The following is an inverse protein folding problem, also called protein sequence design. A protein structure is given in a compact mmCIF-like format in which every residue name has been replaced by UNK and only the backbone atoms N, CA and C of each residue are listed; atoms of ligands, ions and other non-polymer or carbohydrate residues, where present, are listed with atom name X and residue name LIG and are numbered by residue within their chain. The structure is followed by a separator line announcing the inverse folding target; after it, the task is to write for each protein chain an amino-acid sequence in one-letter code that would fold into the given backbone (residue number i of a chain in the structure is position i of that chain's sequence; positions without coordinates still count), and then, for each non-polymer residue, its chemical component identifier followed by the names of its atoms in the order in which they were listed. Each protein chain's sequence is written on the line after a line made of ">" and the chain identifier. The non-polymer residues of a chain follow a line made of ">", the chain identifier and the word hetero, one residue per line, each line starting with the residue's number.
data_IF_358489167351
#
_entry.id   IF_358489167351
#
_cell.length_a   1.000
_cell.length_b   1.000
_cell.length_c   1.000
_cell.angle_alpha   90.00
_cell.angle_beta   90.00
_cell.angle_gamma   90.00
#
_symmetry.space_group_name_H-M   'P 1'
#
loop_
_entity.id
_entity.type
_entity.pdbx_description
1 polymer ?
#
# COMPACT_ATOMS: atom_id res chain seq x y z
N UNK A 1 -38.71 28.67 -12.29
CA UNK A 1 -37.46 28.96 -12.72
C UNK A 1 -36.65 27.82 -12.48
N UNK A 2 -35.55 27.91 -13.44
CA UNK A 2 -34.87 26.58 -13.87
C UNK A 2 -33.99 26.26 -12.84
N UNK A 3 -34.06 24.65 -12.74
CA UNK A 3 -32.96 24.57 -12.04
C UNK A 3 -31.74 23.85 -12.62
N UNK A 4 -30.58 24.34 -12.53
CA UNK A 4 -29.58 23.64 -13.23
C UNK A 4 -28.60 23.21 -12.28
N UNK A 5 -28.34 22.42 -11.88
CA UNK A 5 -27.64 21.24 -11.17
C UNK A 5 -26.94 20.53 -12.81
N UNK A 6 -25.71 21.38 -12.67
CA UNK A 6 -24.90 21.17 -13.74
C UNK A 6 -24.14 19.23 -13.28
N UNK A 7 -24.90 18.45 -14.02
CA UNK A 7 -24.26 16.98 -14.17
C UNK A 7 -23.34 17.08 -14.85
N UNK A 8 -21.89 17.50 -14.19
CA UNK A 8 -20.62 17.26 -15.19
C UNK A 8 -20.71 15.81 -15.13
N UNK A 9 -20.30 15.45 -16.45
CA UNK A 9 -20.05 13.75 -16.92
C UNK A 9 -19.16 13.47 -15.94
N UNK A 10 -19.18 12.27 -15.57
CA UNK A 10 -18.28 11.93 -14.88
C UNK A 10 -16.74 11.70 -15.30
N UNK A 11 -15.93 12.27 -15.14
CA UNK A 11 -14.79 12.46 -15.79
C UNK A 11 -14.42 10.62 -15.51
N UNK A 12 -14.38 10.12 -16.55
CA UNK A 12 -13.66 8.97 -16.76
C UNK A 12 -11.91 9.14 -16.91
N UNK A 13 -11.86 8.99 -15.71
CA UNK A 13 -10.04 8.90 -15.64
C UNK A 13 -9.05 7.79 -16.01
N UNK A 14 -9.67 7.34 -16.32
CA UNK A 14 -9.02 5.85 -16.56
C UNK A 14 -8.72 5.55 -18.25
N UNK A 15 -9.20 6.65 -19.23
CA UNK A 15 -8.74 7.28 -20.03
C UNK A 15 -7.67 8.30 -20.80
N UNK A 16 -7.07 8.98 -19.33
CA UNK A 16 -6.12 10.00 -19.29
C UNK A 16 -4.45 9.33 -19.89
N UNK A 17 -3.64 10.29 -20.07
CA UNK A 17 -2.17 9.62 -20.22
C UNK A 17 -1.78 9.64 -18.40
N UNK A 18 -0.85 9.30 -18.56
CA UNK A 18 0.53 9.69 -17.25
C UNK A 18 0.32 11.20 -16.93
N UNK A 19 0.99 12.06 -17.99
CA UNK A 19 0.93 13.39 -17.76
C UNK A 19 -0.32 14.12 -17.44
N UNK A 20 -1.12 14.00 -17.90
CA UNK A 20 -2.66 14.80 -17.77
C UNK A 20 -3.05 14.23 -16.49
N UNK A 21 -2.86 13.06 -15.97
CA UNK A 21 -3.56 12.77 -14.68
C UNK A 21 -2.36 13.35 -13.51
N UNK A 22 -1.05 13.28 -13.54
CA UNK A 22 -0.14 14.37 -12.78
C UNK A 22 -0.35 15.42 -12.73
N UNK A 23 -0.64 16.14 -13.72
CA UNK A 23 -0.52 17.76 -13.94
C UNK A 23 -2.07 17.79 -13.06
N UNK A 24 -3.21 17.28 -13.54
CA UNK A 24 -4.46 17.38 -12.71
C UNK A 24 -4.32 17.23 -11.25
N UNK A 25 -3.47 16.06 -10.70
CA UNK A 25 -3.38 15.29 -9.67
C UNK A 25 -2.74 16.26 -8.68
N UNK A 26 -2.51 17.78 -8.71
CA UNK A 26 -1.86 18.64 -8.05
C UNK A 26 -2.84 19.81 -6.85
N UNK A 27 -4.33 19.52 -7.56
CA UNK A 27 -5.24 20.26 -6.60
C UNK A 27 -6.16 19.48 -5.73
N UNK A 28 -6.30 18.00 -6.24
CA UNK A 28 -7.55 17.61 -5.79
C UNK A 28 -7.16 16.94 -4.23
N UNK A 29 -8.53 16.85 -3.38
CA UNK A 29 -8.76 16.17 -2.03
C UNK A 29 -9.02 15.05 -2.19
N UNK A 30 -9.75 14.66 -0.67
CA UNK A 30 -11.09 13.58 -0.77
C UNK A 30 -10.61 12.09 -1.44
N UNK A 31 -11.76 12.21 -2.30
CA UNK A 31 -12.54 11.03 -2.74
C UNK A 31 -12.15 10.58 -4.62
N UNK A 32 -11.64 12.39 -4.63
CA UNK A 32 -10.93 12.46 -6.33
C UNK A 32 -9.42 11.94 -5.66
N UNK A 33 -8.75 11.87 -4.78
CA UNK A 33 -7.34 11.53 -4.57
C UNK A 33 -7.73 9.74 -4.52
N UNK A 34 -8.23 9.47 -4.16
CA UNK A 34 -9.09 8.19 -4.10
C UNK A 34 -8.85 7.18 -5.40
N UNK A 35 -9.99 8.21 -6.03
CA UNK A 35 -10.05 7.99 -7.78
C UNK A 35 -8.77 8.18 -8.83
N UNK A 36 -7.81 8.78 -8.73
CA UNK A 36 -6.55 8.55 -8.81
C UNK A 36 -5.63 7.96 -8.26
N UNK A 37 -5.65 7.70 -7.35
CA UNK A 37 -4.87 6.28 -6.54
C UNK A 37 -5.46 5.04 -7.25
N UNK A 38 -6.54 4.78 -7.47
CA UNK A 38 -7.34 3.58 -7.90
C UNK A 38 -6.67 3.53 -9.32
N UNK A 39 -7.07 4.73 -10.30
CA UNK A 39 -6.80 4.49 -11.79
C UNK A 39 -5.38 4.55 -11.89
N UNK A 40 -4.07 5.34 -11.31
CA UNK A 40 -2.79 4.93 -11.60
C UNK A 40 -2.56 3.37 -11.28
N UNK A 41 -3.03 2.81 -10.09
CA UNK A 41 -2.49 1.53 -9.71
C UNK A 41 -2.84 0.39 -10.80
N UNK A 42 -4.31 0.99 -11.13
CA UNK A 42 -4.64 0.08 -11.97
C UNK A 42 -3.70 -0.12 -13.89
N UNK A 43 -3.01 1.30 -14.46
CA UNK A 43 -2.52 1.39 -14.99
C UNK A 43 -1.02 0.75 -14.84
N UNK A 44 -0.69 1.00 -13.82
CA UNK A 44 1.11 0.04 -12.68
C UNK A 44 0.73 -1.19 -13.41
N UNK A 45 -0.16 -2.15 -12.75
CA UNK A 45 -0.90 -2.95 -13.03
C UNK A 45 -0.67 -3.75 -14.02
N UNK A 46 -1.86 -2.97 -15.25
CA UNK A 46 -2.22 -3.61 -16.01
C UNK A 46 -1.95 -3.44 -17.68
N UNK A 47 -0.83 -2.04 -17.63
CA UNK A 47 -0.47 -1.65 -19.07
C UNK A 47 0.37 -2.60 -19.34
N UNK A 48 0.86 -2.55 -20.66
CA UNK A 48 1.53 -2.98 -21.82
C UNK A 48 2.55 -1.58 -22.27
N UNK A 49 2.69 -0.73 -21.36
CA UNK A 49 3.29 0.33 -21.40
C UNK A 49 4.95 0.26 -21.11
N UNK A 50 5.90 1.35 -21.83
CA UNK A 50 6.90 0.94 -20.92
C UNK A 50 7.03 1.01 -19.40
N UNK A 51 8.36 0.44 -18.85
CA UNK A 51 8.64 0.01 -17.59
C UNK A 51 8.52 1.78 -17.12
N UNK A 52 9.24 2.64 -17.22
CA UNK A 52 9.09 4.22 -16.70
C UNK A 52 8.05 4.64 -16.62
N UNK A 53 7.07 4.84 -18.22
CA UNK A 53 5.87 4.82 -17.54
C UNK A 53 5.18 4.21 -16.72
N UNK A 54 5.17 2.80 -16.81
CA UNK A 54 4.49 2.38 -15.53
C UNK A 54 5.04 2.76 -14.20
N UNK A 55 6.14 2.73 -14.03
CA UNK A 55 6.64 3.57 -12.65
C UNK A 55 6.31 4.93 -12.79
N UNK A 56 5.96 5.57 -13.34
CA UNK A 56 5.49 7.17 -13.23
C UNK A 56 4.03 6.51 -12.56
N UNK A 57 3.45 5.94 -13.52
CA UNK A 57 1.93 5.67 -12.79
C UNK A 57 1.87 4.77 -11.11
N UNK A 58 2.07 4.19 -11.07
CA UNK A 58 2.82 3.48 -9.83
C UNK A 58 3.43 4.85 -8.70
N UNK A 59 4.43 5.48 -9.14
CA UNK A 59 4.23 6.79 -8.33
C UNK A 59 3.43 8.31 -7.78
N UNK A 60 2.79 7.77 -8.84
CA UNK A 60 1.41 8.56 -8.85
C UNK A 60 0.03 8.01 -8.01
N UNK A 61 0.31 6.97 -7.47
CA UNK A 61 -1.01 6.25 -6.63
C UNK A 61 -0.42 6.37 -5.61
N UNK A 62 0.98 6.39 -5.68
CA UNK A 62 1.86 6.34 -4.03
C UNK A 62 1.69 7.64 -3.76
N UNK A 63 1.68 9.13 -4.40
CA UNK A 63 1.72 10.63 -4.26
C UNK A 63 0.27 10.61 -3.34
N UNK A 64 -0.85 10.34 -4.72
CA UNK A 64 -1.95 10.13 -4.42
C UNK A 64 -2.70 9.69 -2.90
N UNK A 65 -1.86 8.38 -2.63
CA UNK A 65 -2.20 7.71 -1.49
C UNK A 65 -1.71 8.30 -0.29
N UNK A 66 -0.73 9.13 -0.24
CA UNK A 66 0.05 9.70 0.86
C UNK A 66 -1.07 11.12 1.27
N UNK A 67 -1.74 11.53 0.41
CA UNK A 67 -2.32 13.19 0.52
C UNK A 67 -3.84 12.74 1.37
N UNK A 68 -4.42 11.46 0.93
CA UNK A 68 -5.32 11.23 1.55
C UNK A 68 -5.25 11.40 2.98
N UNK A 69 -5.84 12.03 3.50
CA UNK A 69 -6.07 12.25 5.17
C UNK A 69 -6.03 11.04 5.88
N UNK A 70 -5.25 10.27 6.53
CA UNK A 70 -5.51 9.41 7.55
C UNK A 70 -6.22 10.30 9.00
N UNK A 71 -6.55 9.64 10.09
CA UNK A 71 -7.24 10.27 11.10
C UNK A 71 -7.33 8.92 12.34
N UNK A 72 -7.10 7.95 12.21
CA UNK A 72 -7.71 6.78 12.45
C UNK A 72 -6.25 5.35 12.00
N UNK A 73 -5.87 4.42 13.23
CA UNK A 73 -5.56 3.40 13.10
C UNK A 73 -5.67 2.29 11.79
N UNK A 74 -6.96 2.47 11.35
CA UNK A 74 -7.58 1.68 10.07
C UNK A 74 -7.42 2.42 9.43
N UNK A 75 -7.40 3.70 8.90
CA UNK A 75 -6.83 4.56 7.91
C UNK A 75 -5.48 4.45 7.65
N UNK A 76 -5.21 4.36 8.29
CA UNK A 76 -3.42 4.44 8.63
C UNK A 76 -2.71 3.17 7.72
N UNK A 77 -3.47 2.06 8.42
CA UNK A 77 -2.81 0.51 8.42
C UNK A 77 -3.70 0.35 6.92
N UNK A 78 -4.70 0.92 6.75
CA UNK A 78 -5.29 1.11 5.17
C UNK A 78 -3.64 1.31 3.68
N UNK A 79 -3.65 2.45 4.69
CA UNK A 79 -2.34 3.38 3.54
C UNK A 79 -1.67 2.60 3.40
N UNK A 80 -0.57 2.22 4.54
CA UNK A 80 0.62 1.08 4.84
C UNK A 80 0.32 0.01 3.92
N UNK A 81 -0.62 -0.44 3.68
CA UNK A 81 -1.34 -1.82 2.72
C UNK A 81 -0.83 -1.78 1.69
N UNK A 82 -1.64 -0.46 1.33
CA UNK A 82 -2.01 -0.15 -0.40
C UNK A 82 -0.74 0.03 -0.89
N UNK A 83 -0.09 1.18 -0.68
CA UNK A 83 1.68 1.20 -0.69
C UNK A 83 2.86 0.09 -0.42
N UNK A 84 2.51 -0.74 0.42
CA UNK A 84 2.96 -2.21 0.42
C UNK A 84 2.93 -3.23 -0.77
N UNK A 85 1.77 -3.37 -1.14
CA UNK A 85 0.92 -3.96 -2.11
C UNK A 85 1.31 -3.80 -3.20
N UNK A 86 1.16 -2.48 -3.63
CA UNK A 86 1.93 -1.83 -4.70
C UNK A 86 3.42 -1.86 -5.09
N UNK A 87 4.28 -1.38 -4.16
CA UNK A 87 5.82 -1.32 -4.15
C UNK A 87 5.96 -2.44 -4.40
N UNK A 88 5.76 -3.69 -3.48
CA UNK A 88 6.18 -5.21 -3.67
C UNK A 88 5.45 -5.75 -5.17
N UNK A 89 4.58 -5.11 -5.65
CA UNK A 89 4.38 -5.49 -7.14
C UNK A 89 5.32 -5.24 -7.79
N UNK A 90 5.41 -3.78 -8.11
CA UNK A 90 6.33 -3.14 -8.78
C UNK A 90 7.55 -4.12 -8.59
N UNK A 91 8.17 -4.09 -7.22
CA UNK A 91 9.68 -4.80 -7.51
C UNK A 91 9.84 -5.80 -7.91
N UNK A 92 8.44 -7.17 -7.82
CA UNK A 92 8.29 -7.96 -8.40
C UNK A 92 8.42 -8.55 -10.00
N UNK A 93 7.15 -7.49 -10.50
CA UNK A 93 6.79 -7.40 -11.70
C UNK A 93 7.99 -6.70 -13.15
N UNK A 94 8.25 -5.42 -12.16
CA UNK A 94 9.48 -4.31 -13.12
C UNK A 94 10.62 -4.31 -12.46
N UNK A 95 11.37 -4.97 -11.28
CA UNK A 95 12.24 -5.35 -10.98
C UNK A 95 12.73 -4.16 -10.06
N UNK A 96 13.53 -4.17 -9.00
CA UNK A 96 13.98 -2.84 -7.87
C UNK A 96 14.46 -1.89 -8.78
N UNK A 97 14.69 -0.44 -7.85
CA UNK A 97 14.91 0.63 -8.97
C UNK A 97 15.86 1.43 -7.88
N UNK A 98 16.47 2.47 -8.32
CA UNK A 98 17.16 3.52 -7.87
C UNK A 98 16.57 4.39 -6.72
N UNK A 99 15.32 4.68 -6.97
CA UNK A 99 14.25 5.15 -6.16
C UNK A 99 13.78 4.84 -4.72
N UNK A 100 13.80 5.09 -3.63
CA UNK A 100 13.72 4.64 -2.48
C UNK A 100 12.28 4.14 -2.61
N UNK A 101 10.87 4.42 -3.45
CA UNK A 101 9.81 3.57 -3.44
C UNK A 101 9.93 2.46 -4.06
N UNK A 102 11.36 2.07 -4.73
CA UNK A 102 11.19 0.78 -5.42
C UNK A 102 12.60 0.17 -5.08
N UNK A 103 12.92 0.49 -3.84
CA UNK A 103 14.21 -0.26 -3.05
C UNK A 103 13.30 -1.07 -2.24
N UNK A 104 13.93 -2.59 -2.36
CA UNK A 104 13.15 -4.08 -1.76
C UNK A 104 13.68 -3.65 -0.08
N UNK A 105 14.86 -3.16 0.38
CA UNK A 105 15.49 -2.82 1.74
C UNK A 105 14.55 -1.75 2.27
N UNK A 106 14.69 -0.63 1.72
CA UNK A 106 13.59 0.47 2.11
C UNK A 106 12.01 -0.22 2.23
N UNK A 107 11.49 -0.54 1.26
CA UNK A 107 9.91 -1.11 1.56
C UNK A 107 10.09 -2.24 2.87
N UNK A 108 10.92 -2.90 3.07
CA UNK A 108 11.25 -3.85 3.98
C UNK A 108 11.15 -3.35 5.33
N UNK A 109 11.95 -1.51 5.74
CA UNK A 109 12.23 -1.26 6.57
C UNK A 109 11.11 -0.49 7.09
N UNK A 110 10.13 0.26 6.06
CA UNK A 110 8.98 1.12 5.93
C UNK A 110 8.12 0.42 6.51
N UNK A 111 7.63 -0.85 6.28
CA UNK A 111 7.09 -2.24 6.84
C UNK A 111 7.02 -2.58 8.17
N UNK A 112 8.11 -2.88 8.40
CA UNK A 112 8.80 -3.43 10.09
C UNK A 112 8.28 -2.03 10.96
N UNK A 113 8.71 -0.66 10.13
CA UNK A 113 7.62 1.05 10.61
C UNK A 113 6.65 1.07 11.64
N UNK A 114 5.84 0.28 10.33
CA UNK A 114 4.61 0.55 10.59
C UNK A 114 3.81 -0.29 11.47
N UNK A 115 4.70 -2.11 11.94
CA UNK A 115 4.11 -2.83 12.87
C UNK A 115 4.62 -1.91 14.35
N UNK A 116 3.23 -1.81 15.00
CA UNK A 116 3.07 -1.16 16.78
C UNK A 116 3.83 -2.48 17.25
N UNK A 117 3.49 -3.95 17.08
CA UNK A 117 4.19 -4.83 17.43
C UNK A 117 5.41 -5.60 17.48
N UNK A 118 5.75 -6.02 17.53
CA UNK A 118 6.48 -7.27 17.48
C UNK A 118 6.42 -8.61 17.61
N UNK A 119 7.22 -9.25 16.39
CA UNK A 119 6.37 -10.79 16.18
C UNK A 119 5.91 -11.77 17.72
N UNK A 120 7.00 -11.71 18.71
CA UNK A 120 6.72 -12.20 19.21
C UNK A 120 5.47 -12.09 20.43
N UNK A 121 5.24 -10.90 20.28
CA UNK A 121 4.26 -10.09 21.18
C UNK A 121 2.66 -10.79 20.16
N UNK A 122 2.76 -10.16 18.84
CA UNK A 122 2.11 -10.62 18.03
C UNK A 122 1.54 -12.24 18.04
N UNK A 123 2.58 -13.05 18.01
CA UNK A 123 2.59 -14.26 18.53
C UNK A 123 1.97 -14.16 19.75
N UNK A 124 2.13 -14.24 20.86
CA UNK A 124 1.46 -14.21 22.22
C UNK A 124 0.31 -13.86 22.35
N UNK A 125 -0.07 -12.97 21.48
CA UNK A 125 -1.48 -12.21 21.70
C UNK A 125 -2.10 -13.45 20.74
N UNK A 126 -1.83 -13.72 19.54
CA UNK A 126 -2.36 -14.29 18.81
C UNK A 126 -3.14 -16.08 19.43
N UNK A 127 -2.23 -16.80 20.09
CA UNK A 127 -2.46 -17.80 20.42
C UNK A 127 -3.69 -17.77 21.21
N UNK A 128 -4.33 -17.04 22.08
CA UNK A 128 -5.90 -16.71 22.75
C UNK A 128 -6.76 -15.63 22.32
N UNK A 129 -6.39 -15.39 20.62
CA UNK A 129 -7.12 -13.96 20.42
C UNK A 129 -8.57 -13.91 20.41
N UNK A 130 -9.70 -14.96 20.53
CA UNK A 130 -10.49 -15.00 20.86
C UNK A 130 -11.08 -14.67 22.36
N UNK A 131 -10.51 -14.30 23.36
CA UNK A 131 -10.36 -13.68 24.36
C UNK A 131 -10.08 -12.74 24.64
N UNK A 132 -9.49 -12.04 23.25
CA UNK A 132 -8.92 -10.71 23.46
C UNK A 132 -10.13 -9.48 23.78
N UNK A 133 -9.80 -8.44 23.81
CA UNK A 133 -10.60 -7.21 23.37
C UNK A 133 -10.37 -6.77 22.04
N UNK A 134 -12.10 -6.66 21.43
CA UNK A 134 -11.99 -5.90 20.42
C UNK A 134 -10.85 -5.06 19.60
N UNK A 135 -10.34 -4.27 20.63
CA UNK A 135 -9.40 -3.28 20.24
C UNK A 135 -8.51 -3.88 19.75
N UNK A 136 -7.25 -4.81 20.23
CA UNK A 136 -6.46 -5.54 20.22
C UNK A 136 -6.89 -6.61 19.00
N UNK A 137 -7.83 -7.36 18.59
CA UNK A 137 -8.22 -8.54 17.94
C UNK A 137 -8.00 -7.51 16.52
N UNK A 138 -8.78 -6.36 16.59
CA UNK A 138 -8.29 -5.42 15.34
C UNK A 138 -7.16 -5.11 14.91
N UNK A 139 -6.23 -4.74 16.23
CA UNK A 139 -4.71 -4.63 15.92
C UNK A 139 -3.68 -6.25 15.37
N UNK A 140 -4.23 -7.27 15.78
CA UNK A 140 -3.64 -8.00 15.12
C UNK A 140 -4.39 -8.74 13.78
N UNK A 141 -5.79 -8.19 13.28
CA UNK A 141 -5.73 -8.09 12.13
C UNK A 141 -5.41 -6.92 11.24
N UNK A 142 -4.98 -5.85 11.63
CA UNK A 142 -4.05 -4.74 10.93
C UNK A 142 -2.48 -5.52 10.54
N UNK A 143 -1.97 -5.78 11.71
CA UNK A 143 -0.63 -6.67 11.41
C UNK A 143 -0.58 -7.86 10.08
N UNK A 144 -1.62 -8.83 10.29
CA UNK A 144 -1.62 -9.60 9.50
C UNK A 144 -2.40 -9.04 8.05
N UNK A 145 -3.11 -8.37 7.72
CA UNK A 145 -2.63 -7.18 7.03
C UNK A 145 -1.64 -6.63 5.78
N UNK A 146 -0.87 -5.80 6.93
CA UNK A 146 0.41 -5.33 6.36
C UNK A 146 1.29 -6.52 5.75
N UNK A 147 1.17 -7.37 6.50
CA UNK A 147 2.42 -8.22 6.33
C UNK A 147 2.18 -9.42 5.24
N UNK A 148 1.12 -9.27 4.46
CA UNK A 148 0.14 -10.00 3.77
C UNK A 148 1.31 -10.71 2.26
N UNK A 149 2.00 -9.85 1.75
CA UNK A 149 3.15 -10.01 0.78
C UNK A 149 4.62 -9.81 1.22
N UNK A 150 4.43 -10.18 2.35
CA UNK A 150 6.03 -10.55 2.95
C UNK A 150 6.96 -11.74 2.13
N UNK A 151 6.13 -12.77 2.07
CA UNK A 151 6.77 -14.03 0.96
C UNK A 151 7.29 -13.28 -0.11
N UNK A 152 6.45 -12.75 -0.70
CA UNK A 152 6.94 -12.34 -2.02
C UNK A 152 8.16 -11.35 -2.35
N UNK A 153 8.32 -10.27 -0.91
CA UNK A 153 9.19 -9.14 -0.80
C UNK A 153 10.61 -10.05 -0.25
N UNK A 154 10.45 -11.26 0.24
CA UNK A 154 11.23 -11.97 0.71
C UNK A 154 12.43 -12.45 -0.47
N UNK A 155 12.14 -12.42 -1.61
CA UNK A 155 12.81 -12.95 -2.32
C UNK A 155 14.49 -12.06 -3.17
N UNK A 156 14.18 -10.44 -2.78
CA UNK A 156 14.57 -9.75 -3.15
C UNK A 156 15.52 -8.87 -1.47
N UNK A 157 15.33 -9.50 -0.46
CA UNK A 157 16.01 -8.82 0.10
C UNK A 157 17.49 -9.43 0.90
N UNK A 158 18.27 -9.34 0.73
CA UNK A 158 19.57 -9.95 1.07
C UNK A 158 19.49 -10.43 2.80
N UNK A 159 20.47 -11.66 2.65
CA UNK A 159 20.22 -12.36 4.50
C UNK A 159 20.92 -11.19 5.11
N UNK A 160 20.71 -11.26 6.12
CA UNK A 160 20.44 -10.63 7.38
C UNK A 160 19.35 -10.36 8.71
N UNK A 161 20.02 -9.21 9.45
CA UNK A 161 18.45 -9.12 10.26
C UNK A 161 17.21 -8.63 10.34
N UNK A 162 17.20 -8.13 8.98
CA UNK A 162 16.05 -7.22 8.52
C UNK A 162 15.57 -8.42 7.70
N UNK A 163 16.14 -9.01 7.22
CA UNK A 163 15.26 -10.45 6.40
C UNK A 163 14.47 -11.61 7.79
N UNK A 164 15.49 -11.82 8.44
CA UNK A 164 15.01 -12.70 10.08
C UNK A 164 13.91 -11.76 10.30
N UNK A 165 14.34 -10.74 10.81
CA UNK A 165 13.03 -10.57 11.40
C UNK A 165 11.30 -10.36 10.47
N UNK A 166 11.09 -9.69 9.09
CA UNK A 166 10.40 -10.58 8.45
C UNK A 166 10.11 -12.48 8.18
N UNK A 167 10.77 -12.89 8.01
CA UNK A 167 10.91 -14.15 8.59
C UNK A 167 9.85 -14.39 9.74
N UNK A 168 10.24 -13.85 10.75
CA UNK A 168 9.32 -14.30 11.77
C UNK A 168 7.91 -13.21 12.05
N UNK A 169 7.56 -12.21 10.96
CA UNK A 169 6.57 -11.91 10.98
C UNK A 169 5.86 -13.20 9.95
N UNK A 170 6.15 -13.03 8.89
CA UNK A 170 5.86 -14.30 7.78
C UNK A 170 5.20 -15.95 8.52
N UNK A 171 6.18 -16.26 9.76
CA UNK A 171 5.54 -17.10 10.38
C UNK A 171 4.57 -16.75 11.42
N UNK A 172 4.67 -15.55 12.46
CA UNK A 172 3.33 -14.95 13.48
C UNK A 172 2.26 -14.83 12.50
N UNK A 173 2.34 -14.02 11.24
CA UNK A 173 1.43 -14.09 10.04
C UNK A 173 0.33 -14.89 9.89
N UNK A 174 0.77 -16.82 10.04
CA UNK A 174 0.23 -17.71 9.71
C UNK A 174 -0.97 -18.56 10.84
N UNK A 175 -1.13 -17.42 12.04
CA UNK A 175 -1.24 -17.10 13.54
C UNK A 175 -2.55 -16.27 13.78
N UNK A 176 -2.10 -15.13 13.10
CA UNK A 176 -2.97 -14.15 13.42
C UNK A 176 -4.30 -14.27 12.99
N UNK A 177 -5.42 -13.43 13.55
CA UNK A 177 -6.65 -13.25 13.39
C UNK A 177 -7.10 -13.49 11.75
#
# INVERSE_FOLDING_TARGET
>A
MSDSAHDRPIRDLSTWTVDRLEAFATAPQGQELERIRVVAQCHAYGSDEPRSVRLRWAKLSLNANERILGGNPWSDARKSRQNFALRTWIIEHLGPGTDRDWDPEALAADTLAALTLDPDQAGTLSANWHDLPTGQIGELRRHKNMTAHLDRLMAFIPSGPTKDRLNSWTEVRKHLP
#
